data_IF_469358031477
#
_entry.id   IF_469358031477
#
_cell.length_a   1.000
_cell.length_b   1.000
_cell.length_c   1.000
_cell.angle_alpha   90.00
_cell.angle_beta   90.00
_cell.angle_gamma   90.00
#
_symmetry.space_group_name_H-M   'P 1'
#
loop_
_entity.id
_entity.type
_entity.pdbx_description
1 polymer ?
#
# COMPACT_ATOMS: atom_id res chain seq x y z
N UNK A 1 2.90 26.46 -0.94
CA UNK A 1 1.19 26.24 -0.90
C UNK A 1 1.00 24.41 -0.52
N UNK A 2 0.10 24.57 0.20
CA UNK A 2 -0.61 22.97 0.94
C UNK A 2 -1.47 22.04 -0.55
N UNK A 3 -1.73 20.90 -0.20
CA UNK A 3 -2.40 20.62 -1.20
C UNK A 3 -3.93 20.93 -1.65
N UNK A 4 -4.33 21.63 -0.30
CA UNK A 4 -5.15 22.33 -0.10
C UNK A 4 -5.85 24.04 -0.41
N UNK A 5 -4.26 24.47 -1.21
CA UNK A 5 -4.26 25.57 -1.83
C UNK A 5 -4.07 26.61 -0.76
N UNK A 6 -3.72 26.24 0.64
CA UNK A 6 -4.35 27.01 1.68
C UNK A 6 -1.96 27.50 1.94
N UNK A 7 -1.71 28.51 2.35
CA UNK A 7 -0.87 29.04 3.09
C UNK A 7 -0.42 28.74 4.47
N UNK A 8 0.11 27.90 4.86
CA UNK A 8 1.14 27.79 6.29
C UNK A 8 1.93 28.17 6.36
N UNK A 9 2.68 28.90 7.47
CA UNK A 9 4.04 29.29 8.11
C UNK A 9 4.41 27.90 8.52
N UNK A 10 5.51 27.36 7.88
CA UNK A 10 6.73 26.33 8.28
C UNK A 10 7.45 26.95 9.24
N UNK A 11 7.29 26.78 10.51
CA UNK A 11 8.53 26.34 11.68
C UNK A 11 9.23 25.27 12.40
N UNK A 12 10.32 25.92 11.46
CA UNK A 12 11.62 24.19 12.52
C UNK A 12 12.07 25.23 13.21
N UNK A 13 12.67 24.49 14.35
CA UNK A 13 13.44 23.87 15.20
C UNK A 13 14.66 23.00 15.30
N UNK A 14 15.42 23.22 15.57
CA UNK A 14 16.42 21.77 15.56
C UNK A 14 17.83 22.43 17.13
N UNK A 15 17.54 21.24 17.30
CA UNK A 15 18.91 21.40 18.96
C UNK A 15 20.48 21.03 18.70
N UNK A 16 20.54 21.06 17.20
CA UNK A 16 21.57 20.94 16.37
C UNK A 16 22.26 22.28 16.00
N UNK A 17 22.98 22.99 16.33
CA UNK A 17 23.52 24.71 16.86
C UNK A 17 24.94 24.61 15.05
N UNK A 18 25.36 23.49 14.58
CA UNK A 18 26.09 23.88 13.18
C UNK A 18 25.26 23.36 12.24
N UNK A 19 24.06 23.16 12.30
CA UNK A 19 22.87 22.44 10.88
C UNK A 19 22.41 23.78 9.96
N UNK A 20 22.97 23.40 9.03
CA UNK A 20 22.54 24.50 7.79
C UNK A 20 21.00 24.66 7.17
N UNK A 21 20.42 25.37 7.05
CA UNK A 21 19.18 25.36 6.54
C UNK A 21 18.65 24.63 5.50
N UNK A 22 19.73 24.10 4.56
CA UNK A 22 19.50 23.03 3.34
C UNK A 22 19.93 21.56 4.30
N UNK A 23 20.54 21.17 5.00
CA UNK A 23 20.33 20.05 5.83
C UNK A 23 18.93 20.10 6.33
N UNK A 24 18.96 21.04 7.53
CA UNK A 24 17.22 21.10 8.17
C UNK A 24 16.17 20.51 7.12
N UNK A 25 15.90 21.96 6.10
CA UNK A 25 14.69 21.16 5.36
C UNK A 25 15.28 19.97 4.32
N UNK A 26 15.91 19.20 3.92
CA UNK A 26 16.32 18.04 3.67
C UNK A 26 16.25 16.77 4.81
N UNK A 27 16.32 17.08 5.87
CA UNK A 27 15.59 16.26 7.45
C UNK A 27 14.19 16.22 7.32
N UNK A 28 13.89 17.29 7.34
CA UNK A 28 12.13 17.25 7.03
C UNK A 28 11.25 16.41 6.10
N UNK A 29 12.02 17.62 5.36
CA UNK A 29 11.25 16.39 3.79
C UNK A 29 11.27 15.00 4.05
N UNK A 30 12.35 14.10 4.45
CA UNK A 30 12.43 13.08 4.95
C UNK A 30 11.39 12.57 6.08
N UNK A 31 11.04 13.47 6.57
CA UNK A 31 10.12 13.48 7.82
C UNK A 31 8.93 12.00 6.76
N UNK A 32 8.40 12.81 5.75
CA UNK A 32 7.29 12.23 4.94
C UNK A 32 7.08 10.61 4.73
N UNK A 33 8.19 10.26 4.78
CA UNK A 33 8.60 8.40 4.49
C UNK A 33 7.84 7.81 5.57
N UNK A 34 7.84 8.00 6.84
CA UNK A 34 7.05 8.29 7.91
C UNK A 34 5.98 7.58 7.43
N UNK A 35 5.08 8.90 6.97
CA UNK A 35 3.16 8.77 6.96
C UNK A 35 3.22 7.64 5.88
N UNK A 36 4.15 7.78 5.04
CA UNK A 36 3.94 6.33 3.72
C UNK A 36 4.27 5.08 4.26
N UNK A 37 5.16 5.43 5.08
CA UNK A 37 5.28 4.09 6.15
C UNK A 37 3.79 3.51 6.36
N UNK A 38 3.47 4.20 7.12
CA UNK A 38 1.64 4.06 7.76
C UNK A 38 0.57 3.79 6.77
N UNK A 39 1.12 4.66 5.98
CA UNK A 39 -0.18 4.47 4.78
C UNK A 39 -0.19 2.95 4.33
N UNK A 40 1.18 2.70 3.86
CA UNK A 40 1.75 1.64 3.26
C UNK A 40 1.29 -0.32 4.06
N UNK A 41 1.71 0.68 5.58
CA UNK A 41 1.34 -1.19 6.35
C UNK A 41 -0.13 -1.34 7.17
N UNK A 42 -0.72 0.02 6.70
CA UNK A 42 -2.19 -0.45 7.41
C UNK A 42 -3.32 -0.60 5.82
N UNK A 43 -2.79 -0.22 4.36
CA UNK A 43 -3.41 -0.51 3.96
C UNK A 43 -3.05 -1.84 2.79
N UNK A 44 -1.68 -2.39 3.05
CA UNK A 44 -1.05 -3.53 2.31
C UNK A 44 -0.60 -4.75 3.01
N UNK A 45 -0.63 -4.43 4.59
CA UNK A 45 0.23 -5.57 5.92
C UNK A 45 -0.69 -5.65 6.96
N UNK A 46 -2.17 -5.18 6.61
CA UNK A 46 -3.20 -5.79 7.13
C UNK A 46 -2.78 -5.11 9.13
N UNK A 47 -2.27 -4.24 9.17
CA UNK A 47 -1.43 -4.09 10.05
C UNK A 47 -2.50 -3.49 11.88
N UNK A 48 -3.51 -3.35 11.23
CA UNK A 48 -5.00 -2.78 12.15
C UNK A 48 -6.03 -3.68 11.88
N UNK A 49 -6.11 -4.83 11.50
CA UNK A 49 -7.44 -5.12 10.80
C UNK A 49 -6.65 -6.98 11.83
N UNK A 50 -6.10 -7.29 12.46
CA UNK A 50 -6.10 -8.50 12.89
C UNK A 50 -6.68 -8.75 14.23
N UNK A 51 -7.84 -10.26 14.28
CA UNK A 51 -8.89 -10.49 15.04
C UNK A 51 -7.84 -11.13 16.51
N UNK A 52 -7.06 -10.57 16.83
CA UNK A 52 -5.71 -10.92 17.99
C UNK A 52 -6.47 -10.25 19.13
N UNK A 53 -6.60 -11.40 20.21
CA UNK A 53 -6.88 -10.84 21.67
C UNK A 53 -5.85 -11.29 22.92
N UNK A 54 -4.62 -11.44 22.60
CA UNK A 54 -3.45 -11.50 23.48
C UNK A 54 -2.94 -10.81 23.04
N UNK A 55 -2.25 -10.53 24.15
CA UNK A 55 -0.55 -9.71 23.84
C UNK A 55 0.05 -10.58 23.04
N UNK A 56 0.82 -11.59 23.23
CA UNK A 56 1.66 -12.61 22.24
C UNK A 56 0.97 -12.82 21.02
N UNK A 57 -0.37 -12.53 20.99
CA UNK A 57 -1.02 -12.74 19.09
C UNK A 57 -0.71 -11.20 18.36
N UNK A 58 -1.30 -9.90 19.63
CA UNK A 58 -1.11 -9.02 19.02
C UNK A 58 0.93 -8.42 18.46
N UNK A 59 1.52 -9.18 19.27
CA UNK A 59 2.99 -8.68 19.00
C UNK A 59 3.55 -9.35 17.61
N UNK A 60 3.22 -10.84 17.60
CA UNK A 60 3.49 -11.69 16.49
C UNK A 60 2.83 -11.24 14.94
N UNK A 61 1.68 -10.62 15.09
CA UNK A 61 0.91 -10.13 14.34
C UNK A 61 1.40 -8.87 13.65
N UNK A 62 2.02 -7.74 14.50
CA UNK A 62 2.88 -6.87 14.51
C UNK A 62 4.39 -6.80 13.95
N UNK A 63 4.86 -7.93 14.39
CA UNK A 63 6.04 -8.47 13.83
C UNK A 63 6.02 -8.65 12.34
N UNK A 64 4.68 -9.44 12.26
CA UNK A 64 4.69 -10.44 10.93
C UNK A 64 4.58 -9.06 9.42
N UNK A 65 3.48 -7.94 10.13
CA UNK A 65 3.43 -7.05 9.34
C UNK A 65 4.20 -5.84 9.20
N UNK A 66 5.15 -5.57 10.18
CA UNK A 66 6.35 -5.09 9.40
C UNK A 66 7.41 -6.19 8.84
N UNK A 67 7.60 -7.13 9.08
CA UNK A 67 8.30 -8.62 7.84
C UNK A 67 7.60 -8.07 6.25
N UNK A 68 6.30 -8.23 5.97
CA UNK A 68 5.66 -7.88 4.83
C UNK A 68 6.08 -6.58 4.49
N UNK A 69 6.06 -5.38 4.95
CA UNK A 69 6.43 -4.05 4.73
C UNK A 69 7.62 -4.13 3.97
N UNK A 70 8.86 -4.85 4.58
CA UNK A 70 9.99 -5.08 4.18
C UNK A 70 10.30 -5.93 2.82
N UNK A 71 9.32 -6.73 2.57
CA UNK A 71 9.55 -7.85 1.53
C UNK A 71 8.91 -6.49 -0.02
N UNK A 72 7.73 -5.86 0.34
CA UNK A 72 7.40 -4.99 0.26
C UNK A 72 8.18 -3.85 -0.44
N UNK A 73 9.18 -3.35 0.17
CA UNK A 73 9.86 -2.27 -0.40
C UNK A 73 10.85 -2.63 -1.05
N UNK A 74 11.80 -4.29 -0.98
CA UNK A 74 12.44 -4.60 -1.37
C UNK A 74 11.93 -5.34 -3.02
N UNK A 75 10.59 -5.86 -3.43
CA UNK A 75 10.07 -5.68 -4.63
C UNK A 75 9.88 -4.04 -5.14
N UNK A 76 9.43 -3.08 -4.32
CA UNK A 76 9.66 -1.58 -4.60
C UNK A 76 10.69 -1.03 -5.78
N UNK A 77 12.03 -1.50 -5.01
CA UNK A 77 13.25 -1.24 -5.47
C UNK A 77 13.56 -2.10 -6.24
N UNK A 78 12.94 -3.91 -6.32
CA UNK A 78 13.49 -4.41 -7.98
C UNK A 78 12.77 -4.09 -8.91
N UNK A 79 11.75 -3.86 -8.94
CA UNK A 79 10.56 -3.19 -9.88
C UNK A 79 10.24 -2.19 -10.67
N UNK A 80 10.51 -1.17 -9.94
CA UNK A 80 10.61 0.08 -10.19
C UNK A 80 8.69 0.72 -9.60
N UNK A 81 8.35 0.14 -9.33
CA UNK A 81 6.78 0.53 -9.08
C UNK A 81 6.52 0.65 -7.67
N UNK A 82 5.66 1.49 -7.21
CA UNK A 82 5.12 1.65 -6.15
C UNK A 82 3.95 0.37 -4.93
N UNK A 83 3.83 0.67 -4.10
CA UNK A 83 3.20 -0.96 -3.47
C UNK A 83 1.93 -0.93 -3.98
N UNK A 84 0.84 -0.10 -4.51
CA UNK A 84 -0.58 0.13 -4.97
C UNK A 84 -0.27 -0.73 -6.48
N UNK A 85 0.59 -0.08 -7.31
CA UNK A 85 0.56 -0.80 -8.74
C UNK A 85 0.77 -1.88 -8.97
N UNK A 86 1.99 -2.32 -8.13
CA UNK A 86 2.07 -3.93 -7.61
C UNK A 86 0.65 -4.83 -6.91
N UNK A 87 0.28 -4.54 -5.96
CA UNK A 87 -0.71 -4.64 -5.92
C UNK A 87 -2.21 -4.84 -6.96
N UNK A 88 -2.26 -3.68 -7.74
CA UNK A 88 -3.25 -4.07 -8.56
C UNK A 88 -2.61 -4.96 -9.79
N UNK A 89 -1.49 -5.00 -10.30
CA UNK A 89 -1.27 -5.77 -10.96
C UNK A 89 -1.20 -7.42 -10.84
N UNK A 90 -0.96 -7.59 -9.48
CA UNK A 90 -1.25 -8.83 -9.32
C UNK A 90 -3.29 -9.40 -9.04
N UNK A 91 -3.81 -8.46 -8.66
CA UNK A 91 -5.47 -8.63 -8.51
C UNK A 91 -6.07 -8.44 -9.99
N UNK A 92 -5.35 -7.78 -10.70
CA UNK A 92 -5.64 -8.14 -12.18
C UNK A 92 -5.61 -9.45 -13.11
N UNK A 93 -4.50 -9.57 -12.43
CA UNK A 93 -4.28 -11.43 -13.09
C UNK A 93 -5.08 -12.47 -12.53
N UNK A 94 -4.89 -12.22 -10.98
CA UNK A 94 -5.45 -13.12 -10.21
C UNK A 94 -7.65 -13.45 -10.64
N UNK A 95 -7.58 -11.81 -10.88
CA UNK A 95 -9.05 -11.90 -11.50
C UNK A 95 -9.27 -12.15 -12.85
N UNK A 96 -8.77 -11.96 -13.84
CA UNK A 96 -8.10 -12.82 -14.88
C UNK A 96 -8.63 -14.12 -14.94
N UNK A 97 -7.47 -14.74 -14.08
CA UNK A 97 -7.81 -16.29 -13.68
C UNK A 97 -8.69 -16.84 -13.41
N UNK A 98 -9.47 -15.93 -12.04
CA UNK A 98 -10.59 -16.46 -11.84
C UNK A 98 -11.83 -16.12 -12.70
N UNK A 99 -11.83 -15.39 -14.00
CA UNK A 99 -12.66 -15.43 -14.98
C UNK A 99 -13.11 -16.31 -15.83
N UNK A 100 -11.54 -16.79 -16.18
CA UNK A 100 -11.69 -17.96 -16.77
C UNK A 100 -11.71 -19.25 -16.61
N UNK A 101 -12.09 -19.53 -14.96
CA UNK A 101 -12.83 -21.18 -14.27
C UNK A 101 -13.83 -20.44 -14.28
N UNK A 102 -14.32 -19.09 -13.98
CA UNK A 102 -16.03 -18.58 -14.02
C UNK A 102 -16.52 -19.56 -15.63
N UNK A 103 -15.88 -18.91 -16.62
CA UNK A 103 -16.72 -19.32 -17.59
C UNK A 103 -16.64 -20.60 -18.66
N UNK A 104 -15.44 -21.44 -17.63
CA UNK A 104 -15.57 -23.01 -17.97
C UNK A 104 -17.07 -23.46 -17.00
N UNK A 105 -17.04 -23.06 -15.95
CA UNK A 105 -18.63 -23.16 -15.51
C UNK A 105 -19.34 -22.38 -15.38
N UNK A 106 -19.64 -21.89 -15.93
CA UNK A 106 -20.55 -21.17 -16.58
C UNK A 106 -21.72 -21.52 -17.49
N UNK A 107 -22.84 -22.19 -17.53
CA UNK A 107 -23.82 -22.76 -18.35
C UNK A 107 -23.52 -22.03 -20.34
N UNK A 108 -23.91 -23.32 -20.83
CA UNK A 108 -23.94 -22.36 -22.29
C UNK A 108 -24.49 -20.94 -22.93
N UNK A 109 -24.13 -19.99 -23.31
CA UNK A 109 -24.64 -19.32 -23.34
C UNK A 109 -25.94 -19.88 -24.30
N UNK A 110 -27.26 -20.00 -24.25
CA UNK A 110 -28.11 -20.53 -25.12
C UNK A 110 -28.59 -18.93 -25.42
N UNK A 111 -28.08 -19.04 -26.81
CA UNK A 111 -28.21 -18.12 -27.74
C UNK A 111 -29.70 -17.98 -28.17
N UNK A 112 -30.89 -17.21 -27.29
CA UNK A 112 -31.97 -17.32 -27.47
C UNK A 112 -32.59 -16.92 -28.97
N UNK A 113 -31.75 -16.20 -29.67
CA UNK A 113 -31.99 -16.02 -30.94
C UNK A 113 -32.39 -17.07 -31.92
N UNK A 114 -31.93 -18.61 -31.33
CA UNK A 114 -31.91 -19.37 -32.28
C UNK A 114 -33.27 -20.76 -32.29
N UNK A 115 -33.63 -20.41 -31.12
CA UNK A 115 -35.11 -20.98 -30.41
C UNK A 115 -36.52 -20.43 -31.07
N UNK A 116 -36.27 -19.70 -32.06
CA UNK A 116 -37.60 -19.06 -33.06
C UNK A 116 -37.25 -18.97 -34.47
N UNK A 117 -37.12 -19.81 -34.56
CA UNK A 117 -36.96 -20.27 -36.40
C UNK A 117 -38.07 -22.03 -36.51
#
# INVERSE_FOLDING_TARGET
KNGDGSTGTLYLATSDLNLDYSSLTAIYEKRWKVEEFFCSIKNNAAFTKAPTKTIKTQQAHFTASMIEFIKLERLKLRNSKNHYAMKSKIWLAATKAAWKQLDKLSTPNINSNKIAA
#
